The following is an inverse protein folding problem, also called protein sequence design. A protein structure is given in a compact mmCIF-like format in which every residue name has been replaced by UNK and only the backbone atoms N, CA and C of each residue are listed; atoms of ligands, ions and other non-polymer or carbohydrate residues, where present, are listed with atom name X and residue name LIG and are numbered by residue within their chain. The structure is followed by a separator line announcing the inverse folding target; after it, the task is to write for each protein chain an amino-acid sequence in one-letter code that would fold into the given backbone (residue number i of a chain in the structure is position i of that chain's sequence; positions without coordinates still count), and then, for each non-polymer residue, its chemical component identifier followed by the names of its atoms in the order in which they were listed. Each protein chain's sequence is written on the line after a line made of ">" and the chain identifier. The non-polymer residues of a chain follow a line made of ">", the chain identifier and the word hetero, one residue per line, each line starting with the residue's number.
data_IF_364213305458
#
_entry.id   IF_364213305458
#
_cell.length_a   1.000
_cell.length_b   1.000
_cell.length_c   1.000
_cell.angle_alpha   90.00
_cell.angle_beta   90.00
_cell.angle_gamma   90.00
#
_symmetry.space_group_name_H-M   'P 1'
#
loop_
_entity.id
_entity.type
_entity.pdbx_description
1 polymer ?
#
# COMPACT_ATOMS: atom_id res chain seq x y z
N UNK A 1 12.28 20.30 27.98
CA UNK A 1 13.35 19.85 27.32
C UNK A 1 12.87 19.25 25.99
N UNK A 2 13.47 20.25 24.81
CA UNK A 2 12.93 20.04 23.53
C UNK A 2 13.56 18.63 23.31
N UNK A 3 12.79 17.45 23.39
CA UNK A 3 12.95 16.61 21.96
C UNK A 3 13.16 17.07 21.10
N UNK A 4 14.72 16.80 20.22
CA UNK A 4 14.94 17.00 18.92
C UNK A 4 14.60 15.49 18.13
N UNK A 5 13.73 15.33 17.47
CA UNK A 5 13.56 14.21 16.69
C UNK A 5 14.89 14.09 15.72
N UNK A 6 16.16 14.04 16.10
CA UNK A 6 17.64 13.88 15.29
C UNK A 6 17.23 12.97 13.60
N UNK A 7 17.49 14.45 12.87
CA UNK A 7 17.47 13.66 11.56
C UNK A 7 18.90 13.04 11.32
N UNK A 8 18.31 11.80 10.63
CA UNK A 8 19.64 10.91 10.42
C UNK A 8 20.26 11.66 9.18
N UNK A 9 21.55 11.66 9.39
CA UNK A 9 22.30 12.11 8.39
C UNK A 9 22.10 11.33 6.76
N UNK A 10 21.39 12.29 5.82
CA UNK A 10 21.31 12.16 4.17
C UNK A 10 22.61 11.74 3.34
N UNK A 11 23.76 11.15 3.98
CA UNK A 11 24.89 10.68 3.52
C UNK A 11 25.20 9.55 3.25
N UNK A 12 24.32 9.48 1.52
CA UNK A 12 24.87 8.09 0.70
C UNK A 12 23.40 8.05 -0.09
N UNK A 13 22.48 8.98 0.06
CA UNK A 13 21.61 9.06 -1.06
C UNK A 13 22.35 9.53 -2.33
N UNK A 14 21.41 9.13 -3.48
CA UNK A 14 22.03 9.82 -4.63
C UNK A 14 21.49 11.41 -4.70
N UNK A 15 21.98 11.95 -5.39
CA UNK A 15 22.02 13.35 -5.74
C UNK A 15 20.95 13.26 -6.82
N UNK A 16 19.67 14.25 -6.77
CA UNK A 16 18.50 14.34 -7.68
C UNK A 16 19.40 15.21 -8.99
N UNK A 17 18.83 14.56 -9.73
CA UNK A 17 19.21 15.61 -11.65
C UNK A 17 18.43 16.74 -11.24
N UNK A 18 18.40 18.31 -12.62
CA UNK A 18 18.60 19.37 -12.40
C UNK A 18 16.75 19.23 -12.55
N UNK A 19 15.93 18.51 -13.05
CA UNK A 19 14.57 18.47 -13.17
C UNK A 19 13.80 17.63 -11.75
N UNK A 20 14.61 16.95 -11.36
CA UNK A 20 13.84 16.78 -9.81
C UNK A 20 14.46 17.85 -8.64
N UNK A 21 15.28 17.93 -8.77
CA UNK A 21 15.43 19.25 -7.98
C UNK A 21 15.13 20.85 -8.37
N UNK A 22 14.14 20.90 -9.57
CA UNK A 22 13.57 22.13 -10.08
C UNK A 22 11.88 21.64 -9.06
N UNK A 23 11.59 20.50 -9.45
CA UNK A 23 9.91 19.66 -9.17
C UNK A 23 10.32 20.14 -7.29
N UNK A 24 11.26 19.22 -7.01
CA UNK A 24 11.16 19.04 -4.52
C UNK A 24 11.20 20.90 -4.62
N UNK A 25 11.80 21.41 -5.41
CA UNK A 25 11.97 23.38 -5.02
C UNK A 25 10.24 24.31 -5.32
N UNK A 26 10.12 23.44 -5.92
CA UNK A 26 8.58 23.75 -6.52
C UNK A 26 7.46 23.55 -5.45
N UNK A 27 7.45 21.83 -4.87
CA UNK A 27 6.41 21.65 -3.68
C UNK A 27 7.34 22.18 -2.58
N UNK A 28 7.97 21.95 -2.74
CA UNK A 28 8.86 22.22 -0.89
C UNK A 28 8.14 24.20 -0.96
N UNK A 29 8.33 25.29 -2.21
CA UNK A 29 7.72 26.31 -1.82
C UNK A 29 6.25 26.78 -1.91
N UNK A 30 5.17 25.72 -2.21
CA UNK A 30 4.04 25.15 -2.46
C UNK A 30 3.69 25.00 -0.70
N UNK A 31 4.51 23.83 -0.47
CA UNK A 31 4.14 23.54 1.71
C UNK A 31 4.59 24.86 2.26
N UNK A 32 5.68 25.33 1.94
CA UNK A 32 5.79 26.56 2.90
C UNK A 32 4.81 27.62 3.22
N UNK A 33 4.15 27.70 1.83
CA UNK A 33 2.95 28.64 1.87
C UNK A 33 2.10 27.80 2.49
N UNK A 34 1.72 26.98 2.32
CA UNK A 34 0.69 26.16 3.09
C UNK A 34 0.91 26.28 4.57
N UNK A 35 1.91 26.13 5.02
CA UNK A 35 2.59 26.07 6.38
C UNK A 35 2.38 28.06 7.08
N UNK A 36 2.68 28.99 6.22
CA UNK A 36 2.03 29.95 6.33
C UNK A 36 0.95 30.42 6.21
N UNK A 37 -0.22 29.81 5.44
CA UNK A 37 -1.56 30.19 5.85
C UNK A 37 -2.13 29.24 7.01
N UNK A 38 -1.52 27.93 7.23
CA UNK A 38 -2.25 27.10 9.04
C UNK A 38 -1.08 27.92 10.06
N UNK A 39 -0.63 29.30 9.87
CA UNK A 39 -0.23 29.83 11.03
C UNK A 39 0.97 29.17 11.24
N UNK A 40 2.24 28.86 10.94
CA UNK A 40 3.69 28.24 10.99
C UNK A 40 3.79 26.82 11.13
N UNK A 41 2.71 26.41 11.11
CA UNK A 41 3.17 24.63 10.93
C UNK A 41 2.18 23.74 10.46
N UNK A 42 1.74 22.82 9.97
CA UNK A 42 0.81 22.12 9.26
C UNK A 42 0.95 20.52 10.29
N UNK A 43 -0.03 19.36 10.03
CA UNK A 43 0.46 18.36 10.53
C UNK A 43 1.38 17.49 9.81
N UNK A 44 2.20 15.97 9.92
CA UNK A 44 2.76 15.75 9.25
C UNK A 44 1.87 14.99 7.96
N UNK A 45 0.55 14.46 8.36
CA UNK A 45 -0.35 14.16 7.67
C UNK A 45 -0.10 14.96 6.74
N UNK A 46 -1.05 16.71 6.81
CA UNK A 46 -0.87 17.33 5.82
C UNK A 46 0.66 17.36 4.70
N UNK A 47 1.64 17.17 5.56
CA UNK A 47 2.89 17.89 4.73
C UNK A 47 2.93 16.27 4.03
N UNK A 48 2.13 15.37 4.01
CA UNK A 48 2.55 13.72 2.88
C UNK A 48 1.71 13.81 2.14
N UNK A 49 0.67 14.30 2.53
CA UNK A 49 -0.80 14.60 1.31
C UNK A 49 -0.18 15.95 0.44
N UNK A 50 0.51 16.99 0.56
CA UNK A 50 0.75 17.59 -0.39
C UNK A 50 2.25 17.51 -1.23
N UNK A 51 2.89 16.43 -0.38
CA UNK A 51 4.25 15.77 -0.89
C UNK A 51 4.39 14.88 -2.14
N UNK A 52 2.83 13.84 -2.24
CA UNK A 52 2.83 13.19 -2.86
C UNK A 52 1.36 13.28 -3.67
N UNK A 53 0.74 13.89 -3.34
CA UNK A 53 -0.97 13.77 -3.77
C UNK A 53 -1.32 15.45 -4.11
N UNK A 54 -0.39 16.18 -4.03
CA UNK A 54 -0.73 17.61 -4.73
C UNK A 54 -1.02 17.60 -5.91
N UNK A 55 -1.89 17.92 -6.98
CA UNK A 55 -1.94 17.55 -7.75
C UNK A 55 -1.31 18.56 -8.96
N UNK A 56 -0.73 17.91 -9.97
CA UNK A 56 0.15 18.39 -10.45
C UNK A 56 1.90 19.20 -10.09
N UNK A 57 1.67 18.50 -8.85
CA UNK A 57 3.17 18.89 -8.27
C UNK A 57 3.66 17.32 -7.42
N UNK A 58 2.52 16.78 -7.03
CA UNK A 58 2.72 15.88 -5.79
C UNK A 58 3.44 14.66 -6.27
N UNK A 59 4.25 13.72 -5.95
CA UNK A 59 4.62 12.63 -5.96
C UNK A 59 4.11 11.76 -7.40
N UNK A 60 3.00 11.16 -6.86
CA UNK A 60 2.34 10.27 -7.74
C UNK A 60 1.34 10.96 -8.40
N UNK A 61 1.35 12.62 -8.16
CA UNK A 61 0.39 13.26 -9.54
C UNK A 61 1.02 13.66 -10.86
N UNK A 62 2.51 14.02 -9.87
CA UNK A 62 3.37 14.64 -11.45
C UNK A 62 4.62 13.57 -12.14
N UNK A 63 5.10 12.69 -11.43
CA UNK A 63 6.29 12.12 -11.75
C UNK A 63 5.64 10.51 -12.88
N UNK A 64 6.21 10.79 -13.86
CA UNK A 64 5.76 9.85 -15.00
C UNK A 64 6.43 8.16 -14.93
N UNK A 65 7.57 8.23 -14.20
CA UNK A 65 7.97 6.95 -14.07
C UNK A 65 7.90 6.69 -12.31
N UNK A 66 7.23 5.92 -11.72
CA UNK A 66 7.13 5.92 -10.21
C UNK A 66 8.06 4.53 -10.28
N UNK A 67 7.22 3.37 -10.52
CA UNK A 67 7.13 2.06 -10.45
C UNK A 67 8.56 1.04 -11.50
N UNK A 68 8.92 0.58 -10.81
CA UNK A 68 10.24 -0.29 -12.31
C UNK A 68 11.57 0.16 -12.36
N UNK A 69 11.86 -0.76 -13.08
CA UNK A 69 13.85 -0.61 -12.86
C UNK A 69 14.40 0.26 -13.44
N UNK A 70 13.24 1.82 -13.61
CA UNK A 70 14.08 3.24 -13.93
C UNK A 70 13.07 3.89 -13.16
N UNK A 71 12.51 3.22 -12.20
CA UNK A 71 11.60 4.22 -11.26
C UNK A 71 12.00 4.21 -9.62
N UNK A 72 11.50 4.72 -8.44
CA UNK A 72 12.27 4.52 -7.25
C UNK A 72 11.88 3.01 -6.59
N UNK A 73 11.08 2.71 -7.08
CA UNK A 73 11.19 0.78 -6.76
C UNK A 73 10.65 0.19 -7.54
N UNK A 74 10.24 -1.06 -7.30
CA UNK A 74 9.91 -1.99 -8.09
C UNK A 74 8.89 -2.95 -6.65
N UNK A 75 7.86 -3.26 -7.85
CA UNK A 75 6.40 -3.99 -6.32
C UNK A 75 6.48 -5.52 -7.34
N UNK A 76 5.90 -6.12 -6.92
CA UNK A 76 5.80 -7.62 -7.33
C UNK A 76 5.49 -7.83 -8.39
N UNK A 77 4.25 -7.41 -8.50
CA UNK A 77 3.90 -7.51 -10.58
C UNK A 77 4.55 -7.09 -11.22
N UNK A 78 6.27 -6.20 -11.10
CA UNK A 78 7.44 -5.78 -12.03
C UNK A 78 8.17 -7.19 -12.07
N UNK A 79 8.00 -8.24 -11.05
CA UNK A 79 9.28 -8.90 -11.41
C UNK A 79 8.43 -10.33 -12.26
N UNK A 80 7.72 -10.54 -12.67
CA UNK A 80 6.62 -11.33 -13.64
C UNK A 80 5.85 -11.94 -13.60
N UNK A 81 5.11 -13.24 -14.05
CA UNK A 81 3.85 -13.81 -14.02
C UNK A 81 3.56 -14.47 -12.95
N UNK A 82 4.12 -14.74 -12.01
CA UNK A 82 3.95 -15.83 -10.89
C UNK A 82 2.83 -15.19 -10.00
N UNK A 83 3.31 -13.51 -9.36
CA UNK A 83 1.90 -12.77 -8.79
C UNK A 83 0.99 -12.89 -9.21
N UNK A 84 0.71 -12.64 -10.45
CA UNK A 84 -0.50 -11.99 -11.20
C UNK A 84 -1.36 -13.15 -11.47
N UNK A 85 -0.74 -14.71 -11.42
CA UNK A 85 -0.92 -15.37 -11.99
C UNK A 85 -1.80 -16.15 -10.11
N UNK A 86 -1.01 -16.14 -9.31
CA UNK A 86 -1.32 -16.25 -8.31
C UNK A 86 -3.08 -15.49 -7.35
N UNK A 87 -2.99 -14.11 -7.44
CA UNK A 87 -4.00 -13.82 -7.75
C UNK A 87 -5.05 -14.29 -8.70
N UNK A 88 -4.81 -14.18 -10.22
CA UNK A 88 -5.94 -14.63 -10.84
C UNK A 88 -6.71 -16.09 -10.75
N UNK A 89 -5.82 -16.89 -9.81
CA UNK A 89 -6.63 -17.97 -9.82
C UNK A 89 -7.33 -17.67 -8.55
N UNK A 90 -7.37 -16.74 -7.51
CA UNK A 90 -8.57 -16.42 -6.80
C UNK A 90 -9.72 -15.75 -7.03
N UNK A 91 -9.68 -14.55 -8.18
CA UNK A 91 -10.05 -13.96 -9.27
C UNK A 91 -11.28 -15.07 -9.67
N UNK A 92 -10.42 -16.11 -10.49
CA UNK A 92 -11.04 -17.29 -11.26
C UNK A 92 -12.39 -17.70 -10.10
N UNK A 93 -12.11 -18.30 -9.16
CA UNK A 93 -12.94 -18.65 -8.20
C UNK A 93 -14.34 -17.96 -7.98
N UNK A 94 -13.91 -16.74 -7.46
CA UNK A 94 -15.30 -15.65 -7.56
C UNK A 94 -16.33 -15.28 -8.37
N UNK A 95 -15.41 -15.28 -10.01
CA UNK A 95 -15.65 -14.68 -11.23
C UNK A 95 -16.50 -16.32 -11.32
N UNK A 96 -16.38 -17.62 -11.41
CA UNK A 96 -17.01 -18.48 -11.15
C UNK A 96 -18.23 -19.00 -10.79
N UNK A 97 -18.24 -18.51 -9.32
CA UNK A 97 -19.77 -18.30 -8.64
C UNK A 97 -20.59 -17.65 -8.37
N UNK A 98 -19.51 -16.28 -8.51
CA UNK A 98 -20.57 -15.02 -8.71
C UNK A 98 -20.92 -14.73 -10.09
N UNK A 99 -22.38 -14.80 -10.98
CA UNK A 99 -22.41 -14.00 -11.92
C UNK A 99 -22.25 -12.48 -12.19
N UNK A 100 -21.87 -12.10 -13.38
CA UNK A 100 -21.59 -11.08 -13.38
C UNK A 100 -20.65 -10.47 -12.15
N UNK A 101 -19.58 -10.99 -12.26
CA UNK A 101 -18.49 -10.67 -10.85
C UNK A 101 -17.63 -9.58 -12.03
N UNK A 102 -17.47 -8.36 -11.07
CA UNK A 102 -16.48 -7.69 -11.50
C UNK A 102 -14.79 -7.67 -10.64
N UNK A 103 -13.86 -7.03 -11.17
CA UNK A 103 -12.98 -7.48 -10.82
C UNK A 103 -12.58 -5.59 -10.18
N UNK A 104 -11.95 -5.13 -8.90
CA UNK A 104 -11.77 -3.68 -8.84
C UNK A 104 -10.70 -3.75 -7.95
N UNK A 105 -9.48 -3.16 -8.79
CA UNK A 105 -8.50 -2.91 -8.52
C UNK A 105 -8.42 -1.35 -8.59
N UNK A 106 -7.57 -0.79 -6.79
CA UNK A 106 -7.14 0.11 -6.95
C UNK A 106 -5.77 0.37 -6.98
N UNK A 107 -5.30 1.54 -7.37
CA UNK A 107 -3.71 1.36 -7.71
C UNK A 107 -3.07 0.59 -8.86
N UNK A 108 -3.53 0.53 -9.57
CA UNK A 108 -3.01 -0.45 -10.91
C UNK A 108 -1.18 -0.01 -11.08
N UNK A 109 -1.02 1.39 -10.37
CA UNK A 109 0.68 1.51 -11.02
C UNK A 109 0.91 1.22 -12.55
N UNK A 110 2.18 0.31 -12.80
CA UNK A 110 1.87 0.38 -14.19
C UNK A 110 0.86 -0.57 -15.16
N UNK A 111 0.43 -1.28 -14.36
CA UNK A 111 -1.19 -2.04 -15.18
C UNK A 111 -0.76 -3.43 -15.45
N UNK A 112 0.96 -3.65 -15.03
CA UNK A 112 1.01 -4.93 -14.79
C UNK A 112 0.83 -5.98 -14.42
N UNK A 113 -0.31 -5.73 -13.01
CA UNK A 113 -1.25 -6.42 -12.35
C UNK A 113 -2.09 -6.58 -13.27
N UNK A 114 -2.96 -5.85 -13.64
CA UNK A 114 -4.03 -6.08 -14.34
C UNK A 114 -4.29 -6.57 -15.70
N UNK A 115 -3.13 -6.54 -16.16
CA UNK A 115 -2.69 -7.42 -18.01
C UNK A 115 -2.59 -8.90 -17.68
N UNK A 116 -1.45 -8.85 -16.27
CA UNK A 116 -1.47 -10.09 -15.70
C UNK A 116 -2.72 -11.30 -15.82
N UNK A 117 -3.15 -10.61 -14.92
CA UNK A 117 -4.75 -11.44 -14.28
C UNK A 117 -5.58 -11.18 -15.42
N UNK A 118 -5.64 -10.68 -16.07
CA UNK A 118 -6.58 -10.49 -17.29
C UNK A 118 -6.19 -11.32 -18.32
N UNK A 119 -4.61 -12.36 -18.56
CA UNK A 119 -4.40 -12.75 -19.67
C UNK A 119 -4.35 -14.56 -19.12
N UNK A 120 -4.17 -14.39 -17.33
CA UNK A 120 -4.67 -15.82 -16.91
C UNK A 120 -5.74 -16.06 -16.77
N UNK A 121 -6.88 -15.03 -16.45
CA UNK A 121 -8.61 -15.26 -16.62
C UNK A 121 -8.64 -15.74 -17.66
N UNK A 122 -8.38 -14.83 -19.15
CA UNK A 122 -8.58 -15.56 -20.55
C UNK A 122 -8.53 -17.21 -20.65
N UNK A 123 -7.15 -17.63 -20.19
CA UNK A 123 -6.49 -19.31 -19.87
C UNK A 123 -7.60 -19.50 -19.49
N UNK A 124 -8.11 -19.29 -18.32
CA UNK A 124 -8.90 -19.87 -17.57
C UNK A 124 -10.14 -19.74 -17.97
N UNK A 125 -10.62 -19.30 -18.84
CA UNK A 125 -12.02 -19.00 -19.76
C UNK A 125 -13.04 -18.35 -18.55
N UNK A 126 -12.56 -17.64 -17.80
CA UNK A 126 -13.04 -17.45 -16.33
C UNK A 126 -12.78 -15.49 -16.08
N UNK A 127 -13.17 -14.61 -17.65
CA UNK A 127 -13.60 -13.49 -17.81
C UNK A 127 -14.44 -12.74 -16.43
N UNK A 128 -13.84 -11.89 -15.86
CA UNK A 128 -15.16 -10.65 -15.51
C UNK A 128 -15.89 -10.13 -16.51
N UNK A 129 -16.96 -9.66 -16.12
CA UNK A 129 -18.24 -8.72 -16.53
C UNK A 129 -17.19 -7.48 -16.85
N UNK A 130 -16.64 -6.63 -15.82
CA UNK A 130 -15.66 -5.61 -15.76
C UNK A 130 -14.75 -5.90 -14.56
N UNK A 131 -13.49 -4.95 -15.52
CA UNK A 131 -12.28 -4.46 -14.47
C UNK A 131 -12.38 -3.52 -14.10
N UNK A 132 -12.36 -2.58 -13.19
CA UNK A 132 -12.46 -1.49 -12.84
C UNK A 132 -10.76 -1.06 -12.26
N UNK A 133 -10.40 0.20 -12.27
CA UNK A 133 -9.29 0.66 -11.70
C UNK A 133 -9.73 1.82 -11.39
N UNK A 134 -9.43 2.28 -9.62
CA UNK A 134 -9.53 3.41 -9.20
C UNK A 134 -7.71 4.08 -9.17
N UNK A 135 -7.17 5.15 -10.09
CA UNK A 135 -6.25 5.64 -10.15
C UNK A 135 -6.36 7.32 -10.04
N UNK A 136 -5.58 7.53 -9.00
CA UNK A 136 -5.59 8.70 -8.88
C UNK A 136 -4.83 9.71 -10.06
N UNK A 137 -3.47 9.23 -10.67
CA UNK A 137 -2.66 9.87 -11.18
C UNK A 137 -2.82 9.97 -12.49
N UNK A 138 -3.31 10.68 -13.71
CA UNK A 138 -3.28 11.06 -15.15
C UNK A 138 -2.44 10.23 -15.73
N UNK A 139 -1.18 10.28 -15.33
CA UNK A 139 -0.03 9.97 -15.89
C UNK A 139 -0.13 8.26 -16.01
N UNK A 140 -0.40 7.88 -14.46
CA UNK A 140 -0.68 6.74 -14.51
C UNK A 140 -1.84 5.92 -15.24
N UNK A 141 -2.68 6.15 -15.48
CA UNK A 141 -4.08 6.31 -16.23
C UNK A 141 -3.58 6.02 -17.93
N UNK A 142 -2.99 6.80 -18.28
CA UNK A 142 -2.27 7.35 -19.24
C UNK A 142 -1.52 5.73 -20.06
N UNK A 143 -0.98 5.82 -19.42
CA UNK A 143 0.23 4.31 -19.28
C UNK A 143 -0.43 2.75 -18.94
N UNK A 144 -1.36 2.68 -18.21
CA UNK A 144 -2.27 1.60 -18.24
C UNK A 144 -2.96 1.38 -19.39
N UNK A 145 -3.54 2.49 -19.98
CA UNK A 145 -4.20 2.40 -21.27
C UNK A 145 -3.76 1.83 -22.18
N UNK A 146 -2.35 2.69 -22.53
CA UNK A 146 -1.45 2.03 -23.65
C UNK A 146 -1.10 0.96 -23.32
N UNK A 147 -0.63 0.12 -22.48
CA UNK A 147 -0.14 -1.22 -22.05
C UNK A 147 -1.12 -2.40 -21.91
N UNK A 148 -1.96 -1.83 -21.67
CA UNK A 148 -3.68 -2.60 -21.85
C UNK A 148 -4.12 -2.95 -23.16
N UNK A 149 -3.91 -1.82 -23.78
CA UNK A 149 -4.24 -1.89 -25.41
C UNK A 149 -2.70 -2.13 -26.17
N UNK A 150 -1.91 -2.94 -26.07
CA UNK A 150 -0.69 -3.19 -26.52
C UNK A 150 -0.44 -4.49 -25.88
N UNK A 151 -1.17 -5.19 -24.52
CA UNK A 151 -0.59 -6.06 -24.27
C UNK A 151 -1.58 -7.37 -24.45
N UNK A 152 -3.20 -6.73 -24.05
CA UNK A 152 -4.16 -7.08 -24.24
C UNK A 152 -5.13 -6.61 -24.54
N UNK A 153 -5.02 -6.41 -26.61
CA UNK A 153 -6.14 -5.39 -26.98
C UNK A 153 -7.67 -5.98 -27.16
N UNK A 154 -7.35 -7.15 -27.00
CA UNK A 154 -9.20 -7.64 -27.30
C UNK A 154 -10.02 -7.86 -25.66
N UNK A 155 -8.64 -7.51 -24.75
CA UNK A 155 -9.54 -7.41 -23.55
C UNK A 155 -9.82 -5.71 -23.21
N UNK A 156 -9.20 -4.95 -23.73
CA UNK A 156 -9.45 -3.49 -23.41
C UNK A 156 -10.88 -3.17 -22.77
N UNK A 157 -11.45 -3.61 -23.68
CA UNK A 157 -12.92 -2.73 -23.90
C UNK A 157 -13.76 -3.16 -22.64
N UNK A 158 -13.00 -4.43 -21.80
CA UNK A 158 -14.31 -4.68 -20.07
C UNK A 158 -13.27 -4.05 -18.93
N UNK A 159 -12.05 -3.29 -19.61
CA UNK A 159 -11.41 -2.48 -18.43
C UNK A 159 -12.01 -1.16 -18.36
N UNK A 160 -12.46 -0.30 -17.21
CA UNK A 160 -12.91 1.05 -17.15
C UNK A 160 -12.21 2.11 -15.45
N UNK A 161 -11.35 3.19 -15.70
CA UNK A 161 -11.22 4.01 -15.28
C UNK A 161 -12.55 4.35 -14.30
N UNK A 162 -12.10 4.45 -13.07
CA UNK A 162 -13.45 5.37 -12.11
C UNK A 162 -13.18 5.72 -10.81
N UNK A 163 -13.58 7.08 -10.27
CA UNK A 163 -13.13 7.22 -9.19
C UNK A 163 -13.75 6.77 -7.98
N UNK A 164 -14.57 5.88 -7.71
CA UNK A 164 -14.71 5.54 -6.32
C UNK A 164 -15.57 4.04 -6.87
N UNK A 165 -15.70 3.20 -5.77
CA UNK A 165 -15.78 1.99 -5.71
C UNK A 165 -17.67 2.29 -5.94
N UNK A 166 -18.20 1.42 -6.68
CA UNK A 166 -19.74 1.33 -7.20
C UNK A 166 -20.48 1.50 -5.67
N UNK A 167 -21.54 1.72 -5.71
CA UNK A 167 -22.94 1.08 -4.67
C UNK A 167 -22.91 -0.35 -5.07
N UNK A 168 -23.30 -1.41 -4.10
CA UNK A 168 -23.75 -2.35 -4.30
C UNK A 168 -22.65 -3.25 -5.07
N UNK A 169 -21.62 -3.53 -4.93
CA UNK A 169 -20.35 -3.45 -5.83
C UNK A 169 -20.90 -5.17 -5.34
N UNK A 170 -20.18 -6.03 -6.53
CA UNK A 170 -20.35 -7.69 -6.37
C UNK A 170 -19.31 -8.54 -7.11
N UNK A 171 -18.28 -9.23 -6.26
CA UNK A 171 -16.99 -9.59 -6.79
C UNK A 171 -15.96 -9.46 -5.94
N UNK A 172 -14.85 -9.12 -6.54
CA UNK A 172 -13.73 -8.93 -6.10
C UNK A 172 -12.88 -7.67 -5.98
N UNK A 173 -12.21 -6.83 -5.01
CA UNK A 173 -11.93 -6.00 -4.85
C UNK A 173 -10.36 -6.14 -4.95
N UNK A 174 -9.18 -5.39 -5.28
CA UNK A 174 -7.83 -5.91 -4.94
C UNK A 174 -7.27 -4.23 -4.94
N UNK A 175 -6.30 -4.61 -3.30
CA UNK A 175 -5.42 -3.56 -3.60
C UNK A 175 -4.28 -3.79 -2.96
N UNK A 176 -2.62 -3.50 -4.01
CA UNK A 176 -1.65 -4.01 -3.80
C UNK A 176 -1.18 -2.93 -3.78
N UNK A 177 -0.50 -2.63 -2.29
CA UNK A 177 0.68 -2.05 -2.26
C UNK A 177 -0.45 -0.30 -2.23
N UNK A 178 -1.28 -0.29 -1.30
CA UNK A 178 -2.05 1.05 -1.36
C UNK A 178 -2.21 1.47 0.09
N UNK A 179 -2.66 0.54 1.11
CA UNK A 179 -2.90 0.80 2.67
C UNK A 179 -1.73 1.51 2.91
N UNK A 180 -0.47 1.20 2.38
CA UNK A 180 1.11 2.02 3.23
C UNK A 180 1.04 3.54 2.43
N UNK A 181 0.37 3.58 1.63
CA UNK A 181 0.55 5.07 0.25
C UNK A 181 -0.22 6.10 1.23
N UNK A 182 -1.18 5.87 2.19
CA UNK A 182 -2.00 6.71 2.53
C UNK A 182 -1.36 7.18 3.44
N UNK A 183 -1.54 8.67 3.31
CA UNK A 183 -1.22 10.10 4.56
C UNK A 183 -1.92 9.51 6.39
N UNK A 184 -0.66 9.78 6.94
CA UNK A 184 -1.17 9.23 8.65
C UNK A 184 -0.29 10.12 9.35
N UNK A 185 -0.75 10.41 10.43
CA UNK A 185 -0.78 11.37 11.24
C UNK A 185 0.45 10.20 12.52
N UNK A 186 1.94 11.05 12.73
CA UNK A 186 2.67 10.26 13.90
C UNK A 186 2.34 11.79 14.96
N UNK A 187 2.65 11.03 15.91
CA UNK A 187 2.71 10.91 17.14
C UNK A 187 3.37 10.45 17.85
N UNK A 188 4.19 11.36 19.09
CA UNK A 188 4.54 10.82 20.29
C UNK A 188 4.46 10.63 21.47
N UNK A 189 4.56 9.93 22.05
CA UNK A 189 3.96 9.28 23.50
C UNK A 189 5.05 9.91 24.65
N UNK A 190 4.38 10.89 25.33
CA UNK A 190 5.25 11.24 26.37
C UNK A 190 4.67 10.89 27.78
N UNK A 191 5.31 11.14 29.38
CA UNK A 191 4.32 10.66 30.41
C UNK A 191 3.14 10.60 30.91
N UNK A 192 3.01 12.44 30.37
CA UNK A 192 1.44 12.81 30.82
C UNK A 192 0.62 12.91 29.56
N UNK A 193 1.13 13.60 27.99
CA UNK A 193 0.17 13.78 27.46
C UNK A 193 0.96 12.98 25.74
N UNK A 194 -0.21 13.18 24.72
CA UNK A 194 0.11 12.90 23.37
C UNK A 194 0.41 13.57 22.84
N UNK A 195 1.66 14.09 22.13
CA UNK A 195 2.43 15.19 21.37
C UNK A 195 1.88 14.50 19.86
N UNK A 196 1.46 15.37 19.09
CA UNK A 196 1.30 15.57 17.24
C UNK A 196 2.33 16.19 16.85
N UNK A 197 2.81 15.33 15.88
CA UNK A 197 4.29 15.66 15.35
C UNK A 197 3.31 16.25 14.03
N UNK A 198 4.03 17.97 13.79
CA UNK A 198 3.68 18.58 12.89
C UNK A 198 5.10 18.77 12.04
N UNK A 199 4.91 19.92 10.99
CA UNK A 199 6.03 20.45 10.32
C UNK A 199 6.19 21.91 9.82
N UNK A 200 7.03 22.10 10.12
CA UNK A 200 7.45 24.12 10.12
C UNK A 200 8.50 24.25 9.51
N UNK A 201 8.68 25.52 9.15
CA UNK A 201 9.84 26.21 8.19
C UNK A 201 10.97 26.18 9.01
N UNK A 202 12.51 26.11 8.84
CA UNK A 202 13.32 26.49 9.22
C UNK A 202 14.20 26.68 8.21
N UNK A 203 14.13 28.61 7.86
CA UNK A 203 14.77 29.03 6.75
C UNK A 203 14.38 28.45 5.37
N UNK A 204 15.51 27.66 4.89
CA UNK A 204 15.45 26.81 3.54
C UNK A 204 14.58 25.32 3.70
N UNK A 205 14.61 25.07 4.70
CA UNK A 205 14.80 23.60 5.14
C UNK A 205 13.10 23.12 5.93
N UNK A 206 13.03 22.27 6.15
CA UNK A 206 11.36 21.70 7.10
C UNK A 206 12.11 21.12 7.73
N UNK A 207 11.30 21.96 10.04
CA UNK A 207 11.93 20.76 10.73
C UNK A 207 10.42 20.37 11.40
N UNK A 208 10.47 19.29 12.38
CA UNK A 208 9.80 18.72 12.86
C UNK A 208 9.28 19.60 14.11
N UNK A 209 8.22 19.70 14.38
CA UNK A 209 7.12 20.53 15.49
C UNK A 209 6.66 19.53 16.33
N UNK A 210 6.30 19.48 17.69
CA UNK A 210 5.89 18.73 18.28
C UNK A 210 4.22 20.04 18.73
N UNK A 211 3.49 19.69 19.26
CA UNK A 211 2.57 19.87 19.59
C UNK A 211 1.66 19.29 20.44
N UNK A 212 0.61 19.42 21.53
CA UNK A 212 -0.30 18.84 21.99
C UNK A 212 -1.45 18.02 20.75
N UNK A 213 -1.33 17.11 20.86
CA UNK A 213 -2.35 16.22 19.94
C UNK A 213 -3.96 16.69 20.15
N UNK A 214 -4.48 17.11 18.65
CA UNK A 214 -5.98 16.69 18.63
C UNK A 214 -6.65 15.91 19.50
N UNK A 215 -8.00 16.09 19.54
CA UNK A 215 -8.94 14.80 20.37
C UNK A 215 -9.12 13.43 19.99
N UNK A 216 -9.15 13.28 18.27
CA UNK A 216 -8.93 12.47 17.42
C UNK A 216 -7.97 11.45 17.82
N UNK A 217 -6.49 11.93 17.81
CA UNK A 217 -5.62 11.23 17.85
C UNK A 217 -5.15 10.80 19.26
N UNK A 218 -5.62 11.57 20.45
CA UNK A 218 -5.16 11.30 21.73
C UNK A 218 -6.00 10.26 22.19
N UNK A 219 -7.93 10.47 21.76
CA UNK A 219 -8.48 9.38 21.55
C UNK A 219 -7.97 7.55 21.16
N UNK A 220 -7.68 8.02 19.73
CA UNK A 220 -6.66 6.73 19.22
C UNK A 220 -6.06 6.12 20.19
N UNK A 221 -5.40 7.04 20.50
CA UNK A 221 -3.90 6.70 21.36
C UNK A 221 -4.49 5.73 23.19
N UNK A 222 -5.19 6.44 23.37
CA UNK A 222 -5.90 6.10 24.62
C UNK A 222 -6.36 4.44 24.30
N UNK A 223 -7.37 4.48 23.58
CA UNK A 223 -8.04 3.00 22.57
C UNK A 223 -6.18 2.45 22.49
N UNK A 224 -6.45 2.50 21.53
CA UNK A 224 -4.76 1.71 21.58
C UNK A 224 -3.86 0.66 22.86
N UNK A 225 -3.98 2.19 23.90
CA UNK A 225 -2.92 1.90 24.73
C UNK A 225 -4.00 0.58 26.06
N UNK A 226 -5.22 0.76 25.75
CA UNK A 226 -6.00 0.20 26.35
C UNK A 226 -6.12 -1.43 25.77
N UNK A 227 -6.40 -1.97 24.31
CA UNK A 227 -6.09 -2.94 24.05
C UNK A 227 -4.65 -3.59 23.63
N UNK A 228 -3.29 -2.63 23.75
CA UNK A 228 -2.06 -3.68 23.95
C UNK A 228 -1.81 -3.96 25.68
N UNK A 229 -2.69 -3.58 26.18
CA UNK A 229 -3.06 -3.76 27.69
C UNK A 229 -1.75 -2.78 28.50
N UNK A 230 -0.70 -1.96 27.83
CA UNK A 230 0.10 -1.50 28.77
C UNK A 230 0.10 0.42 27.77
N UNK A 231 0.51 0.97 28.52
CA UNK A 231 1.07 2.12 28.38
C UNK A 231 2.36 2.32 27.61
N UNK A 232 2.13 3.12 26.22
CA UNK A 232 3.61 3.54 25.71
C UNK A 232 4.51 4.28 26.35
N UNK A 233 5.87 3.95 26.25
CA UNK A 233 6.67 4.54 26.51
C UNK A 233 7.16 5.97 26.40
N UNK A 234 7.47 6.75 27.22
CA UNK A 234 8.03 7.72 27.12
C UNK A 234 8.81 8.37 25.88
N UNK A 235 8.19 9.24 25.26
CA UNK A 235 9.30 8.98 23.60
C UNK A 235 9.11 8.41 22.62
N UNK A 236 8.10 7.16 22.36
CA UNK A 236 6.99 6.39 21.74
C UNK A 236 6.59 7.26 20.73
N UNK A 237 7.20 7.13 19.53
CA UNK A 237 7.18 7.82 18.72
C UNK A 237 6.44 6.57 17.46
N UNK A 238 5.20 6.84 17.14
CA UNK A 238 4.48 5.88 15.80
C UNK A 238 3.40 6.91 15.11
N UNK A 239 3.01 5.69 14.04
CA UNK A 239 2.18 6.31 12.99
C UNK A 239 0.72 6.17 12.90
N UNK A 240 -0.14 6.59 12.67
CA UNK A 240 -1.73 6.42 12.15
C UNK A 240 -2.17 6.68 11.34
N UNK A 241 -2.84 6.18 10.19
CA UNK A 241 -3.64 6.72 8.70
C UNK A 241 -5.04 6.38 9.14
N UNK A 242 -5.41 7.64 9.66
CA UNK A 242 -7.09 7.53 9.71
C UNK A 242 -7.90 7.03 8.74
N UNK A 243 -7.12 7.55 7.23
CA UNK A 243 -7.51 7.94 5.66
C UNK A 243 -7.59 6.60 5.29
N UNK A 244 -6.57 5.62 5.71
CA UNK A 244 -6.87 4.37 5.11
C UNK A 244 -8.22 3.63 5.89
N UNK A 245 -8.28 4.04 7.44
CA UNK A 245 -9.27 3.06 8.11
C UNK A 245 -10.48 3.31 7.53
N UNK A 246 -10.92 4.99 7.02
CA UNK A 246 -12.12 5.06 6.67
C UNK A 246 -11.96 5.01 5.00
N UNK A 247 -11.09 4.82 4.09
CA UNK A 247 -10.99 4.00 2.88
C UNK A 247 -11.61 2.15 3.17
N UNK A 248 -10.85 1.38 3.98
CA UNK A 248 -11.58 0.27 4.77
C UNK A 248 -12.98 0.18 5.11
N UNK A 249 -13.56 1.06 5.75
CA UNK A 249 -14.74 1.52 6.06
C UNK A 249 -15.73 1.66 4.47
N UNK A 250 -15.24 2.16 3.92
CA UNK A 250 -16.16 2.73 2.11
C UNK A 250 -16.23 1.52 1.78
N UNK A 251 -15.35 0.74 1.66
CA UNK A 251 -14.97 -0.11 0.72
C UNK A 251 -15.95 -1.48 1.18
N UNK A 252 -15.98 -2.20 2.41
CA UNK A 252 -16.75 -2.75 3.09
C UNK A 252 -18.22 -2.24 3.59
N UNK A 253 -18.53 -0.96 3.53
CA UNK A 253 -20.41 -0.31 3.43
C UNK A 253 -20.08 -0.92 1.45
N UNK A 254 -19.68 -0.57 0.51
CA UNK A 254 -20.13 -0.69 -0.36
C UNK A 254 -20.35 -1.88 -1.40
N UNK A 255 -19.20 -2.88 -0.79
CA UNK A 255 -19.48 -4.28 -0.98
C UNK A 255 -21.17 -5.28 -0.83
N UNK A 256 -21.47 -5.66 -1.81
CA UNK A 256 -22.72 -6.45 -1.30
C UNK A 256 -22.66 -7.75 -0.91
N UNK A 257 -21.99 -8.56 -2.17
CA UNK A 257 -21.21 -9.42 -2.04
C UNK A 257 -19.43 -9.68 -2.82
N UNK A 258 -18.71 -10.52 -2.40
CA UNK A 258 -17.25 -10.80 -2.64
C UNK A 258 -16.54 -10.68 -1.87
N UNK A 259 -15.63 -10.57 -2.21
CA UNK A 259 -14.11 -10.59 -1.72
C UNK A 259 -13.23 -9.10 -1.61
N UNK A 260 -12.50 -8.76 -0.41
CA UNK A 260 -11.67 -7.63 -0.90
C UNK A 260 -10.17 -8.34 -0.14
N UNK A 261 -9.43 -8.39 -1.10
CA UNK A 261 -7.67 -8.82 -1.09
C UNK A 261 -7.14 -7.22 -0.85
N UNK A 262 -6.52 -7.46 0.59
CA UNK A 262 -5.19 -5.86 0.52
C UNK A 262 -3.99 -6.71 1.17
N UNK A 263 -2.79 -6.49 0.06
CA UNK A 263 -1.79 -7.17 -0.05
C UNK A 263 -1.02 -6.12 0.21
N UNK A 264 0.10 -5.80 1.18
CA UNK A 264 0.93 -4.93 1.44
C UNK A 264 1.78 -5.08 2.62
N UNK A 265 2.93 -4.21 2.64
CA UNK A 265 3.90 -4.81 3.90
C UNK A 265 3.00 -4.05 4.82
N UNK A 266 3.60 -4.85 6.05
CA UNK A 266 2.76 -4.83 7.35
C UNK A 266 2.52 -5.80 9.09
N UNK A 267 2.23 -5.39 9.67
CA UNK A 267 1.86 -6.45 10.82
C UNK A 267 0.90 -6.15 11.94
N UNK A 268 0.54 -7.31 12.73
CA UNK A 268 -0.18 -7.25 13.53
C UNK A 268 0.10 -6.11 14.50
N UNK A 269 -0.80 -5.53 15.08
CA UNK A 269 -1.13 -4.21 15.92
C UNK A 269 0.23 -4.65 17.46
N UNK A 270 0.10 -5.79 17.73
CA UNK A 270 0.91 -6.23 18.80
C UNK A 270 2.65 -6.75 18.32
N UNK A 271 2.85 -7.03 17.48
CA UNK A 271 4.19 -6.58 16.63
C UNK A 271 4.56 -4.93 16.28
N UNK A 272 3.51 -4.16 15.97
CA UNK A 272 3.29 -2.76 15.41
C UNK A 272 3.99 -1.92 16.36
N UNK A 273 3.12 -2.05 17.45
CA UNK A 273 3.43 -1.22 18.92
C UNK A 273 3.99 -1.57 19.87
N UNK A 274 4.83 -2.98 19.90
CA UNK A 274 5.75 -3.29 20.04
C UNK A 274 6.99 -2.44 20.85
N UNK A 275 7.44 -2.57 22.43
CA UNK A 275 8.10 -1.67 23.35
C UNK A 275 9.07 -1.28 22.11
N UNK A 276 9.93 -2.32 21.67
CA UNK A 276 11.00 -1.90 20.93
C UNK A 276 11.01 -1.37 19.20
N UNK A 277 9.51 -0.58 19.10
CA UNK A 277 9.64 -0.41 17.74
C UNK A 277 9.24 0.95 18.03
N UNK A 278 9.88 1.79 18.64
CA UNK A 278 9.67 3.02 19.51
C UNK A 278 9.97 4.27 18.65
N UNK A 279 10.74 3.97 17.49
CA UNK A 279 11.18 4.69 16.14
C UNK A 279 9.88 5.00 15.11
N UNK A 280 8.69 4.20 15.03
CA UNK A 280 8.09 4.34 14.28
C UNK A 280 7.92 3.84 13.09
N UNK A 281 7.23 3.44 11.80
CA UNK A 281 7.45 2.86 10.87
C UNK A 281 7.67 3.72 9.38
N UNK A 282 7.95 4.58 9.04
CA UNK A 282 7.98 5.81 8.34
C UNK A 282 8.93 5.35 7.51
N UNK A 283 8.91 5.77 6.22
CA UNK A 283 10.10 4.81 5.38
C UNK A 283 9.63 5.99 4.06
N UNK A 284 11.09 5.93 3.37
CA UNK A 284 11.07 6.73 2.21
C UNK A 284 11.66 5.94 1.23
N UNK A 285 11.19 6.24 0.02
CA UNK A 285 12.00 5.58 -1.00
C UNK A 285 12.35 6.23 -2.36
N UNK A 286 13.81 6.72 -2.56
CA UNK A 286 14.21 7.64 -3.45
C UNK A 286 15.52 7.00 -4.83
N UNK A 287 15.33 6.57 -5.79
CA UNK A 287 16.01 6.37 -7.05
C UNK A 287 17.03 4.56 -6.20
N UNK A 288 15.73 3.28 -6.10
CA UNK A 288 15.90 2.65 -4.89
C UNK A 288 16.91 2.72 -3.77
N UNK A 289 16.58 3.75 -2.95
CA UNK A 289 17.18 3.50 -1.82
C UNK A 289 16.24 4.29 -0.80
N UNK A 290 16.26 2.78 -0.25
CA UNK A 290 15.10 3.39 1.15
C UNK A 290 16.23 4.20 2.26
N UNK A 291 15.54 5.05 3.19
CA UNK A 291 15.59 5.64 4.08
C UNK A 291 14.77 6.52 5.16
N UNK A 292 14.98 7.31 5.93
CA UNK A 292 13.67 7.59 6.99
C UNK A 292 13.54 9.01 7.31
N UNK A 293 14.23 9.68 6.08
CA UNK A 293 14.11 11.97 6.03
C UNK A 293 12.80 11.88 5.03
N UNK A 294 11.87 11.88 5.38
CA UNK A 294 10.56 12.37 4.78
C UNK A 294 10.59 14.08 4.52
N UNK A 295 11.26 15.06 5.59
CA UNK A 295 11.54 15.98 4.94
C UNK A 295 11.95 16.71 3.71
N UNK A 296 13.59 16.08 3.35
CA UNK A 296 14.18 15.84 2.19
C UNK A 296 13.10 15.72 0.67
N UNK A 297 13.67 16.57 -0.24
CA UNK A 297 13.25 15.87 -1.89
C UNK A 297 11.76 16.04 -1.80
N UNK A 298 10.36 16.66 -1.20
CA UNK A 298 9.28 16.60 -1.15
C UNK A 298 8.89 16.88 -2.71
N UNK A 299 7.67 15.86 -3.03
CA UNK A 299 7.51 15.70 -4.44
C UNK A 299 8.27 15.12 -5.44
N UNK A 300 9.15 14.56 -4.89
CA UNK A 300 10.65 13.17 -6.07
C UNK A 300 10.45 12.14 -5.33
N UNK A 301 10.31 11.86 -4.12
CA UNK A 301 10.40 10.62 -3.24
C UNK A 301 9.24 10.01 -2.94
N UNK A 302 9.19 8.70 -2.70
CA UNK A 302 8.03 8.28 -1.85
C UNK A 302 7.76 7.90 -0.24
N UNK A 303 6.90 8.57 0.37
CA UNK A 303 6.75 8.40 1.95
C UNK A 303 5.95 7.71 1.88
N UNK A 304 6.41 6.48 2.71
CA UNK A 304 5.08 5.02 3.01
C UNK A 304 4.83 4.93 4.86
N UNK A 305 4.53 3.78 5.56
CA UNK A 305 4.18 4.06 6.97
C UNK A 305 3.97 1.91 6.86
N UNK A 306 4.33 0.75 7.29
CA UNK A 306 4.11 -0.09 7.63
C UNK A 306 2.04 -0.24 8.23
N UNK A 307 1.72 -1.67 7.70
CA UNK A 307 0.42 -1.33 7.35
C UNK A 307 -0.08 -1.86 9.19
N UNK A 308 -0.76 -1.74 9.86
CA UNK A 308 -1.36 -2.22 11.21
C UNK A 308 -2.49 -3.18 10.44
N UNK A 309 -2.60 -4.32 10.50
CA UNK A 309 -3.67 -4.89 9.89
C UNK A 309 -4.52 -5.28 10.41
N UNK A 310 -4.51 -5.32 12.02
CA UNK A 310 -5.40 -5.36 13.15
C UNK A 310 -6.36 -4.24 12.67
N UNK A 311 -6.25 -3.26 13.04
CA UNK A 311 -7.39 -2.23 12.92
C UNK A 311 -7.76 -1.95 11.48
N UNK A 312 -7.64 -2.72 10.17
CA UNK A 312 -8.01 -2.67 9.29
C UNK A 312 -8.84 -3.85 9.10
N UNK A 313 -8.42 -4.98 9.55
CA UNK A 313 -9.91 -6.28 10.17
C UNK A 313 -10.45 -6.05 10.95
N UNK A 314 -10.38 -5.06 12.00
CA UNK A 314 -11.13 -4.56 12.66
C UNK A 314 -11.97 -3.69 12.21
N UNK A 315 -11.47 -2.96 10.99
CA UNK A 315 -13.10 -1.98 10.62
C UNK A 315 -13.52 -2.06 9.74
N UNK A 316 -13.66 -3.03 9.29
CA UNK A 316 -14.08 -4.11 7.67
C UNK A 316 -14.75 -5.21 8.77
N UNK A 317 -14.75 -5.45 9.80
CA UNK A 317 -15.57 -6.74 10.45
C UNK A 317 -16.72 -5.76 11.69
N UNK A 318 -16.19 -4.01 11.57
CA UNK A 318 -17.24 -3.73 12.39
C UNK A 318 -18.32 -3.46 11.01
N UNK A 319 -18.09 -3.01 9.87
CA UNK A 319 -18.80 -3.01 8.61
C UNK A 319 -19.32 -4.10 7.83
N UNK A 320 -19.25 -5.12 8.66
CA UNK A 320 -20.10 -6.16 8.29
C UNK A 320 -18.99 -7.42 7.59
N UNK A 321 -18.13 -7.15 7.11
CA UNK A 321 -17.41 -8.14 6.33
C UNK A 321 -16.68 -9.35 7.41
N UNK A 322 -16.56 -10.78 6.91
CA UNK A 322 -15.68 -11.84 7.76
C UNK A 322 -14.54 -11.95 7.06
N UNK A 323 -13.55 -12.02 8.75
CA UNK A 323 -11.80 -12.36 8.02
C UNK A 323 -11.94 -13.15 7.63
N UNK A 324 -11.61 -13.77 6.44
CA UNK A 324 -11.16 -15.10 5.72
C UNK A 324 -10.00 -15.88 6.19
N UNK A 325 -9.07 -14.82 6.46
CA UNK A 325 -7.61 -14.99 6.44
C UNK A 325 -7.04 -13.89 6.67
N UNK A 326 -5.38 -14.41 7.12
CA UNK A 326 -4.23 -13.77 7.07
C UNK A 326 -2.90 -14.42 6.52
N UNK A 327 -2.26 -13.84 5.64
CA UNK A 327 -0.79 -14.92 4.85
C UNK A 327 0.13 -13.68 4.97
N UNK A 328 1.47 -14.24 5.28
CA UNK A 328 2.24 -13.81 4.21
C UNK A 328 2.66 -13.97 2.86
N UNK A 329 2.70 -13.26 2.34
CA UNK A 329 3.21 -13.52 0.77
C UNK A 329 4.06 -14.63 -0.17
N UNK A 330 4.50 -15.27 1.12
CA UNK A 330 5.45 -16.27 0.37
C UNK A 330 4.13 -17.68 0.38
N UNK A 331 3.47 -17.88 1.21
CA UNK A 331 2.00 -18.59 1.97
C UNK A 331 1.18 -18.33 1.17
N UNK A 332 0.96 -17.25 0.64
CA UNK A 332 -0.43 -16.70 -0.50
C UNK A 332 -0.16 -17.32 -1.45
N UNK A 333 1.46 -17.57 -2.01
CA UNK A 333 1.59 -17.54 -3.16
C UNK A 333 1.94 -19.04 -3.46
N UNK A 334 2.52 -19.86 -2.37
CA UNK A 334 2.20 -20.84 -2.49
C UNK A 334 0.84 -22.12 -2.21
N UNK A 335 0.12 -21.38 -1.76
CA UNK A 335 -1.70 -21.56 -0.90
C UNK A 335 -2.30 -21.73 -2.60
N UNK A 336 -1.83 -20.77 -3.03
CA UNK A 336 -2.29 -20.04 -4.40
C UNK A 336 -1.46 -21.31 -5.64
N UNK A 337 -0.89 -22.04 -5.41
CA UNK A 337 -0.40 -23.25 -6.38
C UNK A 337 0.98 -23.42 -6.80
N UNK A 338 1.77 -22.52 -6.66
CA UNK A 338 3.28 -22.40 -6.87
C UNK A 338 3.59 -23.33 -7.63
N UNK A 339 3.27 -24.81 -7.54
CA UNK A 339 3.83 -25.82 -7.92
C UNK A 339 3.67 -25.71 -9.21
N UNK A 340 2.30 -25.31 -9.87
CA UNK A 340 1.86 -25.21 -11.17
C UNK A 340 3.18 -25.28 -12.24
N UNK A 341 3.90 -23.82 -12.04
CA UNK A 341 4.99 -22.79 -12.56
C UNK A 341 6.28 -24.19 -12.89
N UNK A 342 6.51 -25.11 -11.87
CA UNK A 342 7.47 -26.05 -12.25
C UNK A 342 6.85 -27.42 -12.87
N UNK A 343 6.09 -27.87 -13.65
CA UNK A 343 5.54 -28.76 -14.09
C UNK A 343 6.15 -29.29 -15.30
N UNK A 344 6.40 -27.88 -16.12
CA UNK A 344 7.11 -28.11 -17.59
C UNK A 344 8.72 -27.50 -16.83
N UNK A 345 9.01 -27.41 -15.76
CA UNK A 345 10.84 -26.46 -15.69
C UNK A 345 11.68 -27.11 -16.40
N UNK A 346 12.07 -28.25 -16.66
CA UNK A 346 12.80 -28.97 -17.23
C UNK A 346 12.89 -29.12 -18.77
N UNK A 347 12.08 -28.08 -19.19
CA UNK A 347 11.94 -27.99 -20.34
C UNK A 347 12.09 -26.94 -20.97
N UNK A 348 12.01 -25.98 -20.04
CA UNK A 348 12.76 -24.19 -20.40
C UNK A 348 14.18 -23.98 -20.52
N UNK A 349 14.18 -23.33 -21.69
CA UNK A 349 15.40 -22.94 -21.87
C UNK A 349 16.53 -22.59 -20.56
N UNK A 350 17.62 -22.39 -20.41
CA UNK A 350 18.75 -21.92 -19.06
C UNK A 350 18.04 -20.21 -18.55
N UNK A 351 17.70 -19.56 -19.57
CA UNK A 351 17.14 -18.29 -19.32
C UNK A 351 15.63 -18.01 -18.52
N UNK A 352 15.47 -18.91 -19.39
CA UNK A 352 13.73 -18.71 -18.56
C UNK A 352 13.65 -19.67 -17.03
N UNK A 353 14.21 -20.72 -17.07
CA UNK A 353 14.76 -21.42 -15.92
C UNK A 353 15.55 -20.09 -14.32
N UNK A 354 16.42 -19.55 -14.69
CA UNK A 354 16.96 -18.65 -13.97
C UNK A 354 15.98 -17.36 -13.89
N UNK A 355 15.37 -16.72 -14.29
CA UNK A 355 14.23 -16.07 -14.19
C UNK A 355 13.17 -16.33 -14.00
N UNK A 356 12.54 -17.88 -14.00
CA UNK A 356 11.56 -18.40 -12.96
C UNK A 356 11.97 -18.46 -11.68
N UNK A 357 13.14 -19.00 -11.15
CA UNK A 357 13.83 -19.08 -10.17
C UNK A 357 14.13 -17.95 -9.17
N UNK A 358 14.64 -16.69 -10.10
CA UNK A 358 14.77 -15.66 -9.19
C UNK A 358 13.27 -15.19 -8.77
N UNK A 359 12.23 -14.89 -9.49
CA UNK A 359 10.85 -14.39 -9.21
C UNK A 359 10.27 -14.96 -7.99
N UNK A 360 10.63 -16.54 -8.15
CA UNK A 360 10.17 -17.69 -6.71
C UNK A 360 10.93 -17.26 -5.29
N UNK A 361 12.46 -16.33 -5.89
CA UNK A 361 12.84 -16.34 -4.61
C UNK A 361 12.47 -15.10 -4.31
N UNK A 362 12.60 -14.37 -5.26
CA UNK A 362 11.89 -12.37 -4.37
C UNK A 362 10.84 -12.92 -3.65
N UNK A 363 10.01 -13.62 -4.45
CA UNK A 363 8.50 -13.51 -3.79
C UNK A 363 8.39 -14.07 -2.97
N UNK A 364 9.06 -15.24 -2.39
CA UNK A 364 8.98 -15.94 -1.34
C UNK A 364 9.40 -16.53 -0.48
N UNK A 365 11.02 -15.64 -0.44
CA UNK A 365 11.76 -15.78 0.64
C UNK A 365 12.26 -14.42 1.54
N UNK A 366 12.15 -15.00 3.10
CA UNK A 366 11.69 -14.57 4.05
C UNK A 366 12.59 -12.97 4.20
N UNK A 367 13.58 -12.52 3.91
CA UNK A 367 14.56 -11.74 3.59
C UNK A 367 14.39 -10.68 2.86
N UNK A 368 13.73 -11.06 1.82
CA UNK A 368 12.94 -10.78 0.44
C UNK A 368 11.62 -10.17 0.90
N UNK A 369 10.67 -10.69 -0.16
CA UNK A 369 9.36 -9.75 0.03
C UNK A 369 8.60 -10.89 0.47
N UNK A 370 9.22 -12.16 0.78
CA UNK A 370 7.86 -13.46 1.14
C UNK A 370 7.98 -13.48 2.78
N UNK A 371 7.81 -12.58 3.59
CA UNK A 371 7.66 -12.71 5.18
C UNK A 371 6.83 -11.19 5.47
N UNK A 372 7.34 -10.12 4.85
CA UNK A 372 7.39 -8.54 5.08
C UNK A 372 5.63 -8.50 4.31
N UNK A 373 5.31 -8.98 3.16
CA UNK A 373 4.59 -8.55 2.71
C UNK A 373 2.92 -9.57 3.33
N UNK A 374 1.81 -9.29 3.46
CA UNK A 374 1.11 -9.44 3.86
C UNK A 374 0.04 -10.02 2.84
N UNK A 375 -1.18 -10.59 3.19
CA UNK A 375 -2.24 -10.86 2.56
C UNK A 375 -3.08 -10.95 3.20
N UNK A 376 -4.20 -9.62 3.46
CA UNK A 376 -5.76 -9.95 4.60
C UNK A 376 -6.86 -10.31 3.17
N UNK A 377 -7.23 -11.03 3.70
CA UNK A 377 -8.81 -12.03 2.80
C UNK A 377 -10.00 -11.42 4.15
N UNK A 378 -10.49 -10.78 3.10
CA UNK A 378 -12.04 -10.28 3.45
C UNK A 378 -13.32 -10.71 2.58
N UNK A 379 -13.94 -10.96 3.48
CA UNK A 379 -15.76 -11.50 2.35
C UNK A 379 -16.75 -10.84 3.17
N UNK A 380 -17.85 -10.33 2.34
CA UNK A 380 -19.04 -10.03 2.60
C UNK A 380 -20.30 -11.03 2.13
N UNK A 381 -21.16 -11.75 2.48
CA UNK A 381 -22.24 -12.13 1.98
C UNK A 381 -21.72 -13.49 0.94
N UNK A 382 -20.48 -13.45 0.90
CA UNK A 382 -19.89 -14.90 0.17
C UNK A 382 -18.76 -15.61 1.07
N UNK A 383 -19.45 -16.73 0.50
CA UNK A 383 -18.27 -17.63 1.23
C UNK A 383 -17.27 -18.41 0.28
N UNK A 384 -15.71 -17.24 0.77
CA UNK A 384 -15.05 -18.13 -0.06
C UNK A 384 -14.19 -19.34 0.35
N UNK A 385 -14.82 -20.11 -0.95
CA UNK A 385 -14.48 -21.64 -0.91
C UNK A 385 -12.91 -21.87 -1.50
N UNK A 386 -12.39 -21.61 -1.03
CA UNK A 386 -10.71 -21.49 -1.84
C UNK A 386 -9.71 -22.54 -0.69
N UNK A 387 -8.29 -23.10 -1.09
CA UNK A 387 -7.76 -23.29 -0.23
C UNK A 387 -6.59 -22.23 -0.10
N UNK A 388 -6.64 -21.19 -0.03
CA UNK A 388 -5.98 -20.03 -0.13
C UNK A 388 -5.30 -20.15 1.41
N UNK A 389 -6.97 -19.93 2.31
CA UNK A 389 -6.24 -19.54 4.08
C UNK A 389 -6.66 -21.07 4.95
N UNK A 390 -6.56 -22.14 4.22
CA UNK A 390 -6.69 -23.47 4.84
C UNK A 390 -5.41 -23.55 5.46
N UNK A 391 -4.25 -23.21 4.99
CA UNK A 391 -2.76 -24.29 5.37
C UNK A 391 -2.15 -22.65 5.92
N UNK A 392 -1.79 -22.46 7.24
CA UNK A 392 -0.98 -21.63 7.85
C UNK A 392 -1.34 -20.14 7.90
N UNK A 393 -2.95 -19.43 7.93
CA UNK A 393 -4.01 -18.79 8.02
C UNK A 393 -2.89 -18.46 9.91
N UNK A 394 -2.64 -16.93 9.86
CA UNK A 394 -2.35 -15.96 10.85
C UNK A 394 -3.37 -15.43 11.51
N UNK A 395 -4.60 -15.54 10.89
CA UNK A 395 -5.90 -14.36 11.36
C UNK A 395 -6.05 -14.21 13.00
N UNK A 396 -5.47 -15.35 13.74
CA UNK A 396 -5.73 -15.69 15.28
C UNK A 396 -4.65 -14.22 15.48
N UNK A 397 -3.60 -13.51 15.13
CA UNK A 397 -2.94 -12.84 15.57
C UNK A 397 -3.71 -11.00 15.38
N UNK A 398 -4.54 -11.28 15.04
CA UNK A 398 -5.11 -9.74 14.25
C UNK A 398 -5.98 -9.28 15.51
#
# INVERSE_FOLDING_TARGET
>A
MKMKLETLNSSGLPEPNDKDLVKSNCVSRFIKQQIDKAGARISFRDFMQHALYEEGLGYYSSKANIIGVNGDFITAPEYGEIYANSLAKQCAIITSEIKGATILEFGAGTGALAVGILKKLKEMRCLPEHYFIIEISKNLIDHQKRKLKQEVPELASIVSWISSVPEEFTGIVIANEVADAFSFERFVRTSNEVLQVCVAKDKEKFRYDLIPANNKLCDYVVFLEKIIGHKLDHGYLSEVSFEAQDWVKEVACKIKSGVFLILDYGIPRSEYYAPNRNQGWTRCHFMHHAHNEPLIYPGIQDITTWVDFSILSEIASDNGMKIDGFLNQSQFIINSGIEENFQNFDKLDLKAQIELSRQIKLLTLPDQMGENFKCLGLSKNFNLNTNLFKSRDRAYVL
#
